data_IF_320437048694
#
_entry.id   IF_320437048694
#
_cell.length_a   1.000
_cell.length_b   1.000
_cell.length_c   1.000
_cell.angle_alpha   90.00
_cell.angle_beta   90.00
_cell.angle_gamma   90.00
#
_symmetry.space_group_name_H-M   'P 1'
#
loop_
_entity.id
_entity.type
_entity.pdbx_description
1 polymer ?
#
# COMPACT_ATOMS: atom_id res chain seq x y z
N UNK A 1 -3.83 23.26 13.29
CA UNK A 1 -4.23 23.58 14.78
C UNK A 1 -3.64 22.55 15.98
N UNK A 2 -4.09 21.03 15.75
CA UNK A 2 -3.26 20.31 16.37
C UNK A 2 -1.78 19.83 16.36
N UNK A 3 -1.44 19.77 14.85
CA UNK A 3 0.06 19.61 14.59
C UNK A 3 1.18 21.19 15.02
N UNK A 4 0.74 21.79 15.00
CA UNK A 4 1.38 23.39 15.78
C UNK A 4 1.59 23.59 16.78
N UNK A 5 0.77 22.34 17.94
CA UNK A 5 1.06 22.41 19.25
C UNK A 5 1.80 21.40 19.72
N UNK A 6 2.34 20.79 18.44
CA UNK A 6 2.98 19.32 18.95
C UNK A 6 4.30 19.30 18.31
N UNK A 7 5.33 18.17 19.11
CA UNK A 7 6.08 18.16 18.17
C UNK A 7 6.37 16.81 17.39
N UNK A 8 7.16 17.26 16.07
CA UNK A 8 6.79 16.10 15.52
C UNK A 8 6.80 14.55 15.41
N UNK A 9 7.65 14.29 16.54
CA UNK A 9 7.32 12.92 16.40
C UNK A 9 5.98 12.94 17.58
N UNK A 10 5.37 13.39 18.14
CA UNK A 10 4.01 13.32 18.74
C UNK A 10 2.75 13.36 17.84
N UNK A 11 2.87 13.61 16.58
CA UNK A 11 1.97 14.04 15.49
C UNK A 11 1.64 12.60 14.94
N UNK A 12 2.79 11.64 14.69
CA UNK A 12 3.13 10.18 14.45
C UNK A 12 1.57 9.79 14.36
N UNK A 13 1.11 9.61 15.64
CA UNK A 13 -0.15 8.90 16.07
C UNK A 13 -1.35 9.38 14.90
N UNK A 14 -1.92 10.70 14.67
CA UNK A 14 -2.39 11.08 13.82
C UNK A 14 -2.64 11.19 12.69
N UNK A 15 -1.68 10.62 12.21
CA UNK A 15 -1.57 10.23 10.73
C UNK A 15 -1.77 8.91 10.46
N UNK A 16 -1.99 7.90 11.49
CA UNK A 16 -2.43 7.21 11.26
C UNK A 16 -4.05 6.74 10.74
N UNK A 17 -4.65 7.75 11.19
CA UNK A 17 -6.24 8.45 11.26
C UNK A 17 -6.47 9.00 10.00
N UNK A 18 -5.73 9.49 9.01
CA UNK A 18 -5.95 10.43 7.73
C UNK A 18 -6.92 8.98 6.67
N UNK A 19 -5.59 8.42 6.34
CA UNK A 19 -6.39 7.53 5.43
C UNK A 19 -6.39 5.74 6.54
N UNK A 20 -7.23 5.36 7.78
CA UNK A 20 -6.90 4.51 7.87
C UNK A 20 -7.03 2.78 7.37
N UNK A 21 -7.36 3.33 6.16
CA UNK A 21 -7.17 1.67 5.08
C UNK A 21 -5.15 1.66 5.24
N UNK A 22 -4.74 2.21 5.30
CA UNK A 22 -3.54 2.15 4.79
C UNK A 22 -2.01 3.13 5.81
N UNK A 23 -2.57 3.18 7.29
CA UNK A 23 -2.37 3.81 8.24
C UNK A 23 -0.29 4.02 8.12
N UNK A 24 0.00 2.37 7.91
CA UNK A 24 1.62 2.65 7.56
C UNK A 24 2.30 3.34 6.69
N UNK A 25 1.18 3.50 5.81
CA UNK A 25 1.16 4.66 4.19
C UNK A 25 1.91 5.55 4.77
N UNK A 26 0.31 6.28 5.38
CA UNK A 26 0.65 7.87 6.10
C UNK A 26 1.82 7.64 6.85
N UNK A 27 2.16 6.89 7.79
CA UNK A 27 3.35 7.12 8.50
C UNK A 27 4.65 7.73 7.99
N UNK A 28 4.64 6.82 6.92
CA UNK A 28 6.05 7.00 5.75
C UNK A 28 5.78 8.29 5.08
N UNK A 29 4.51 9.05 4.65
CA UNK A 29 4.53 9.91 3.91
C UNK A 29 4.83 10.61 4.58
N UNK A 30 4.29 11.36 5.75
CA UNK A 30 4.42 11.93 7.00
C UNK A 30 6.17 12.11 7.60
N UNK A 31 6.75 10.88 7.40
CA UNK A 31 7.93 11.02 7.99
C UNK A 31 9.00 11.45 6.95
N UNK A 32 8.98 10.83 5.64
CA UNK A 32 9.79 11.31 4.30
C UNK A 32 9.19 13.04 4.26
N UNK A 33 8.67 13.84 4.54
CA UNK A 33 7.80 15.37 4.05
C UNK A 33 8.74 16.02 5.49
N UNK A 34 8.87 15.09 6.56
CA UNK A 34 9.64 16.15 7.88
C UNK A 34 11.35 15.40 7.75
N UNK A 35 11.69 14.84 7.25
CA UNK A 35 13.10 14.16 6.80
C UNK A 35 13.70 15.01 5.70
N UNK A 36 12.98 15.73 4.73
CA UNK A 36 13.30 16.24 3.47
C UNK A 36 13.20 17.87 4.30
N UNK A 37 12.70 17.93 4.77
CA UNK A 37 12.71 19.18 5.29
C UNK A 37 13.87 19.48 6.12
N UNK A 38 14.13 18.44 7.28
CA UNK A 38 15.16 18.30 7.64
C UNK A 38 16.85 17.89 7.09
N UNK A 39 16.35 17.57 5.91
CA UNK A 39 17.65 17.17 5.12
C UNK A 39 18.42 15.89 5.57
N UNK A 40 17.64 15.31 6.43
CA UNK A 40 18.24 13.76 6.58
C UNK A 40 18.00 12.41 5.75
N UNK A 41 18.87 11.91 5.30
CA UNK A 41 18.66 10.38 5.14
C UNK A 41 18.66 9.15 5.82
N UNK A 42 17.88 8.26 5.56
CA UNK A 42 17.52 7.00 6.24
C UNK A 42 18.60 6.20 5.73
N UNK A 43 19.26 5.22 6.87
CA UNK A 43 19.88 4.21 6.40
C UNK A 43 19.02 3.18 5.17
N UNK A 44 19.81 2.74 4.79
CA UNK A 44 19.40 1.80 3.74
C UNK A 44 18.21 0.69 4.13
N UNK A 45 18.44 0.16 5.25
CA UNK A 45 18.06 -1.21 5.90
C UNK A 45 16.23 -0.76 6.29
N UNK A 46 16.12 0.47 6.96
CA UNK A 46 15.00 1.82 7.31
C UNK A 46 14.73 1.78 5.82
N UNK A 47 14.59 2.36 4.79
CA UNK A 47 13.90 2.54 3.57
C UNK A 47 13.67 1.42 3.40
N UNK A 48 14.48 -0.10 3.12
CA UNK A 48 13.63 -0.94 2.65
C UNK A 48 12.80 -1.59 3.60
N UNK A 49 12.67 -1.12 5.10
CA UNK A 49 11.42 -1.51 5.60
C UNK A 49 10.28 -0.66 5.47
N UNK A 50 10.13 0.47 5.06
CA UNK A 50 9.35 1.49 5.25
C UNK A 50 8.59 1.23 3.31
N UNK A 51 9.10 0.35 2.34
CA UNK A 51 8.98 0.05 1.30
C UNK A 51 7.74 -1.47 1.54
N UNK A 52 8.81 -2.26 2.30
CA UNK A 52 7.83 -3.21 2.97
C UNK A 52 6.20 -3.13 3.72
N UNK A 53 6.87 -2.10 4.14
CA UNK A 53 5.61 -1.66 4.94
C UNK A 53 4.61 -0.64 4.44
N UNK A 54 4.83 -0.09 3.61
CA UNK A 54 4.01 0.56 2.14
C UNK A 54 3.12 -0.06 1.13
N UNK A 55 3.71 -1.51 1.04
CA UNK A 55 3.63 -2.42 0.10
C UNK A 55 2.64 -3.38 0.43
N UNK A 56 2.71 -3.75 1.57
CA UNK A 56 1.81 -4.51 2.97
C UNK A 56 0.54 -3.48 3.50
N UNK A 57 0.57 -2.23 3.09
CA UNK A 57 -0.34 -1.42 3.11
C UNK A 57 -1.08 -1.36 2.16
N UNK A 58 -0.50 -1.30 1.02
CA UNK A 58 -1.60 -1.23 -0.51
C UNK A 58 -1.71 -2.79 -0.57
N UNK A 59 -1.35 -4.27 -0.21
CA UNK A 59 -2.65 -4.80 -0.64
C UNK A 59 -3.50 -4.67 0.34
N UNK A 60 -3.46 -4.67 1.40
CA UNK A 60 -4.52 -4.38 2.66
C UNK A 60 -5.62 -3.61 2.19
N UNK A 61 -5.57 -2.17 1.75
CA UNK A 61 -5.91 -1.24 1.20
C UNK A 61 -6.97 -1.70 0.05
N UNK A 62 -6.17 -2.39 -1.04
CA UNK A 62 -7.02 -2.94 -2.78
C UNK A 62 -8.11 -3.91 -1.83
N UNK A 63 -7.43 -5.02 -1.00
CA UNK A 63 -8.22 -5.83 -0.57
C UNK A 63 -9.64 -5.80 0.00
N UNK A 64 -9.92 -4.48 0.50
CA UNK A 64 -10.86 -3.97 0.94
C UNK A 64 -11.72 -3.24 0.05
N UNK A 65 -10.91 -2.69 -0.76
CA UNK A 65 -11.30 -1.87 -1.98
C UNK A 65 -12.05 -2.40 -2.90
N UNK A 66 -11.44 -3.58 -3.51
CA UNK A 66 -12.16 -4.57 -4.05
C UNK A 66 -13.29 -5.23 -3.29
N UNK A 67 -13.44 -5.37 -2.52
CA UNK A 67 -14.11 -6.31 -1.62
C UNK A 67 -15.46 -5.49 -1.28
N UNK A 68 -15.58 -4.31 -0.47
CA UNK A 68 -16.97 -3.35 -0.51
C UNK A 68 -17.38 -3.28 -1.95
N UNK A 69 -16.51 -2.94 -3.09
CA UNK A 69 -16.72 -2.50 -4.05
C UNK A 69 -17.62 -3.98 -4.46
N UNK A 70 -16.90 -4.93 -4.74
CA UNK A 70 -17.99 -6.29 -4.93
C UNK A 70 -19.12 -6.62 -3.81
N UNK A 71 -19.01 -6.18 -2.52
CA UNK A 71 -20.19 -6.04 -2.01
C UNK A 71 -21.59 -5.26 -2.18
N UNK A 72 -21.43 -3.72 -2.44
CA UNK A 72 -22.00 -2.83 -3.12
C UNK A 72 -22.80 -3.33 -4.33
N UNK A 73 -22.05 -4.16 -5.43
CA UNK A 73 -22.56 -4.33 -6.78
C UNK A 73 -23.58 -5.72 -6.59
N UNK A 74 -23.41 -6.01 -5.18
CA UNK A 74 -24.23 -7.73 -4.60
C UNK A 74 -22.87 -9.02 -4.79
N UNK A 75 -21.90 -9.18 -4.67
CA UNK A 75 -21.04 -10.32 -4.39
C UNK A 75 -20.71 -10.18 -2.98
N UNK A 76 -21.83 -10.39 -2.20
CA UNK A 76 -21.12 -10.44 -0.39
C UNK A 76 -19.87 -11.14 -0.19
N UNK A 77 -20.13 -12.42 -0.51
CA UNK A 77 -19.11 -13.20 -0.34
C UNK A 77 -17.77 -12.80 -0.35
N UNK A 78 -17.28 -12.01 -1.49
CA UNK A 78 -15.84 -11.73 -2.02
C UNK A 78 -15.60 -10.73 -1.16
N UNK A 79 -16.68 -10.34 0.02
CA UNK A 79 -16.23 -9.22 0.81
C UNK A 79 -15.66 -9.92 2.03
N UNK A 80 -16.52 -11.04 2.27
CA UNK A 80 -15.90 -11.86 3.23
C UNK A 80 -14.33 -12.68 3.28
N UNK A 81 -14.00 -12.95 1.76
CA UNK A 81 -12.79 -13.66 1.46
C UNK A 81 -11.72 -12.47 1.71
N UNK A 82 -11.95 -11.57 0.93
CA UNK A 82 -10.78 -10.15 1.13
C UNK A 82 -10.40 -9.55 2.74
N UNK A 83 -11.66 -9.89 3.61
CA UNK A 83 -11.29 -9.71 4.63
C UNK A 83 -10.27 -10.92 5.42
N UNK A 84 -10.95 -11.77 5.28
CA UNK A 84 -9.65 -12.89 5.35
C UNK A 84 -8.23 -13.03 5.11
N UNK A 85 -7.83 -12.53 4.24
CA UNK A 85 -7.04 -12.06 3.71
C UNK A 85 -6.44 -10.77 4.40
N UNK A 86 -7.10 -9.73 4.46
CA UNK A 86 -7.03 -8.61 5.59
C UNK A 86 -6.23 -9.14 7.10
N UNK A 87 -7.42 -9.89 7.40
CA UNK A 87 -6.63 -10.31 8.82
C UNK A 87 -5.12 -11.36 8.87
N UNK A 88 -4.85 -11.82 8.31
CA UNK A 88 -3.36 -11.90 7.88
C UNK A 88 -2.64 -10.54 8.08
N UNK A 89 -2.64 -9.43 7.79
CA UNK A 89 -1.99 -8.23 7.42
C UNK A 89 -1.78 -7.52 8.64
N UNK A 90 -3.17 -7.99 9.29
CA UNK A 90 -3.22 -7.23 10.44
C UNK A 90 -2.73 -8.37 11.72
N UNK A 91 -2.59 -9.41 11.30
CA UNK A 91 -1.36 -10.27 12.29
C UNK A 91 0.31 -9.86 11.90
N UNK A 92 0.01 -9.78 10.92
CA UNK A 92 1.85 -9.03 10.39
C UNK A 92 1.87 -7.56 10.96
N UNK A 93 0.91 -6.74 11.16
CA UNK A 93 1.24 -5.87 11.56
C UNK A 93 1.69 -5.89 12.92
N UNK A 94 0.43 -6.52 14.10
CA UNK A 94 1.00 -6.92 14.94
C UNK A 94 2.17 -7.34 15.78
N UNK A 95 2.77 -8.72 14.99
CA UNK A 95 3.95 -8.92 15.15
C UNK A 95 5.11 -7.67 15.17
N UNK A 96 4.85 -7.11 14.02
CA UNK A 96 5.93 -6.02 13.38
C UNK A 96 5.76 -4.78 14.71
N UNK A 97 4.49 -4.30 14.95
CA UNK A 97 4.28 -3.25 15.41
C UNK A 97 3.70 -3.09 17.02
N UNK A 98 3.36 -4.21 17.22
CA UNK A 98 2.58 -4.26 18.49
C UNK A 98 0.92 -3.88 18.29
N UNK A 99 0.75 -3.30 17.23
CA UNK A 99 -0.75 -2.83 17.16
C UNK A 99 -1.36 -3.65 15.55
N UNK A 100 -2.74 -3.63 15.65
CA UNK A 100 -3.31 -4.38 14.68
C UNK A 100 -3.80 -3.34 13.04
N UNK A 101 -3.57 -2.38 13.98
CA UNK A 101 -4.91 -0.99 13.23
C UNK A 101 -3.60 0.21 12.81
N UNK A 102 -3.96 0.70 14.08
CA UNK A 102 -3.60 1.53 14.32
C UNK A 102 -1.67 2.13 14.79
N UNK A 103 -1.09 1.96 13.70
CA UNK A 103 0.85 0.95 13.89
C UNK A 103 1.25 1.79 14.62
N UNK A 104 1.51 3.55 14.62
CA UNK A 104 2.34 4.29 14.90
C UNK A 104 3.97 4.04 14.43
N UNK A 105 4.32 2.97 13.43
CA UNK A 105 5.17 2.49 13.42
C UNK A 105 6.34 3.24 13.04
N UNK A 106 6.30 4.13 11.85
CA UNK A 106 7.45 4.79 11.32
C UNK A 106 7.68 5.94 12.05
N UNK A 107 8.86 6.08 11.97
CA UNK A 107 9.31 7.28 12.83
C UNK A 107 10.03 8.84 12.39
N UNK A 108 10.15 9.38 12.33
CA UNK A 108 10.95 10.57 11.81
C UNK A 108 12.72 10.31 11.96
N UNK A 109 12.96 10.02 10.95
CA UNK A 109 14.57 9.49 11.31
C UNK A 109 14.73 8.02 11.43
N UNK A 110 13.22 6.85 11.29
CA UNK A 110 13.71 5.95 11.39
C UNK A 110 12.13 5.11 11.55
N UNK A 111 12.81 3.67 12.10
CA UNK A 111 11.38 3.07 12.71
C UNK A 111 11.38 2.60 14.37
N UNK A 112 10.44 2.17 14.65
CA UNK A 112 10.27 2.04 16.23
C UNK A 112 11.12 0.99 16.43
N UNK A 113 10.98 -0.08 16.22
CA UNK A 113 12.30 -1.28 15.80
C UNK A 113 12.64 -1.75 15.14
N UNK A 114 13.37 -2.97 14.92
CA UNK A 114 13.47 -3.85 14.04
C UNK A 114 12.60 -5.11 13.47
N UNK A 115 12.28 -5.70 12.52
CA UNK A 115 11.51 -7.05 12.26
C UNK A 115 12.11 -8.07 13.12
N UNK A 116 10.90 -8.58 13.69
CA UNK A 116 11.06 -9.68 14.84
C UNK A 116 11.66 -10.52 14.53
N UNK A 117 12.46 -11.79 15.12
CA UNK A 117 12.47 -12.78 14.71
C UNK A 117 11.66 -13.79 13.94
N UNK A 118 11.46 -14.26 12.79
CA UNK A 118 10.18 -14.82 12.28
C UNK A 118 10.11 -14.52 11.19
N UNK A 119 9.60 -13.12 11.12
CA UNK A 119 8.67 -11.96 10.39
C UNK A 119 8.83 -12.17 9.01
N UNK A 120 10.11 -12.19 8.68
CA UNK A 120 10.17 -12.07 7.29
C UNK A 120 9.70 -13.40 6.78
N UNK A 121 9.72 -14.71 7.61
CA UNK A 121 9.44 -15.82 6.99
C UNK A 121 7.93 -16.04 7.10
N UNK A 122 6.96 -15.08 7.94
CA UNK A 122 6.06 -14.79 8.06
C UNK A 122 4.96 -14.07 6.66
N UNK A 123 5.63 -13.23 6.64
CA UNK A 123 5.88 -12.35 5.48
C UNK A 123 5.91 -13.11 3.81
N UNK A 124 6.43 -13.97 3.94
CA UNK A 124 6.51 -14.70 3.19
C UNK A 124 5.68 -15.82 2.63
N UNK A 125 5.24 -16.42 3.20
CA UNK A 125 3.42 -17.29 3.73
C UNK A 125 2.74 -16.75 3.43
N UNK A 126 2.34 -15.73 3.85
CA UNK A 126 1.03 -14.17 3.80
C UNK A 126 1.26 -14.24 2.50
N UNK A 127 2.70 -13.58 1.36
CA UNK A 127 2.42 -13.38 0.01
C UNK A 127 2.16 -14.13 -0.74
N UNK A 128 2.59 -16.04 -0.66
CA UNK A 128 2.16 -16.95 -1.12
C UNK A 128 0.63 -17.03 -1.05
N UNK A 129 -0.13 -17.07 0.00
CA UNK A 129 -1.51 -16.92 0.37
C UNK A 129 -2.12 -16.37 -0.33
N UNK A 130 -1.56 -14.60 -0.46
CA UNK A 130 -2.15 -14.20 -1.09
C UNK A 130 -2.08 -13.82 -2.58
N UNK A 131 -1.43 -14.26 -3.09
CA UNK A 131 -1.42 -14.38 -4.67
C UNK A 131 -2.76 -15.82 -5.00
N UNK A 132 -2.67 -16.76 -4.14
CA UNK A 132 -3.53 -17.91 -4.46
C UNK A 132 -5.32 -17.28 -4.36
N UNK A 133 -5.22 -16.19 -3.18
CA UNK A 133 -6.55 -15.71 -2.49
C UNK A 133 -6.59 -14.59 -3.97
N UNK A 134 -5.52 -14.05 -4.27
CA UNK A 134 -6.31 -12.79 -5.34
C UNK A 134 -6.40 -13.65 -6.97
N UNK A 135 -6.19 -14.71 -7.37
CA UNK A 135 -6.33 -15.71 -8.32
C UNK A 135 -8.38 -16.05 -7.74
N UNK A 136 -8.56 -16.60 -6.93
CA UNK A 136 -9.20 -16.97 -6.68
C UNK A 136 -10.76 -16.09 -6.76
N UNK A 137 -10.20 -14.79 -5.86
CA UNK A 137 -11.21 -13.38 -6.01
C UNK A 137 -11.54 -13.06 -7.62
N UNK A 138 -10.71 -12.83 -8.66
CA UNK A 138 -10.54 -13.18 -9.83
C UNK A 138 -11.49 -13.75 -10.42
N UNK A 139 -11.72 -14.95 -10.33
CA UNK A 139 -12.41 -15.79 -10.74
C UNK A 139 -14.02 -15.77 -10.39
N UNK A 140 -14.20 -15.74 -9.25
CA UNK A 140 -15.39 -15.49 -8.35
C UNK A 140 -16.24 -13.94 -9.38
N UNK A 141 -15.47 -12.90 -9.22
CA UNK A 141 -15.53 -11.84 -10.23
C UNK A 141 -15.79 -11.53 -11.26
N UNK A 142 -14.67 -12.37 -12.18
CA UNK A 142 -14.38 -11.78 -13.42
C UNK A 142 -15.34 -12.93 -14.74
N UNK A 143 -15.86 -13.98 -13.83
CA UNK A 143 -16.50 -15.08 -14.71
C UNK A 143 -18.53 -14.27 -14.18
N UNK A 144 -18.28 -14.01 -12.96
CA UNK A 144 -19.91 -13.16 -12.86
C UNK A 144 -20.39 -12.25 -13.86
N UNK A 145 -21.22 -12.89 -14.20
CA UNK A 145 -22.10 -11.74 -14.99
C UNK A 145 -22.90 -10.76 -14.77
N UNK A 146 -23.40 -10.82 -13.72
CA UNK A 146 -23.92 -9.72 -12.85
C UNK A 146 -22.67 -8.53 -12.27
N UNK A 147 -21.76 -8.98 -12.01
CA UNK A 147 -20.89 -7.61 -11.62
C UNK A 147 -20.11 -7.31 -12.75
N UNK A 148 -19.66 -8.22 -14.15
CA UNK A 148 -19.41 -7.37 -15.13
C UNK A 148 -20.26 -6.54 -15.56
N UNK A 149 -22.04 -6.71 -16.02
CA UNK A 149 -23.36 -5.98 -16.24
C UNK A 149 -23.15 -4.60 -15.06
N UNK A 150 -22.86 -4.55 -14.02
CA UNK A 150 -23.15 -3.46 -12.79
C UNK A 150 -21.64 -3.27 -12.98
N UNK A 151 -20.66 -3.19 -13.62
CA UNK A 151 -19.25 -2.78 -13.02
C UNK A 151 -18.33 -1.91 -15.06
N UNK A 152 -18.77 -2.99 -16.10
CA UNK A 152 -18.50 -2.79 -17.25
C UNK A 152 -19.47 -1.91 -17.75
N UNK A 153 -18.72 -0.31 -18.85
CA UNK A 153 -19.09 0.97 -19.25
C UNK A 153 -20.06 1.59 -18.12
N UNK A 154 -19.38 1.35 -16.48
CA UNK A 154 -20.44 2.39 -15.76
C UNK A 154 -19.58 3.26 -14.98
N UNK A 155 -20.02 4.25 -14.89
CA UNK A 155 -19.08 5.46 -14.20
C UNK A 155 -17.59 5.51 -14.91
N UNK A 156 -17.69 5.60 -16.42
CA UNK A 156 -16.71 5.77 -17.21
C UNK A 156 -16.59 7.43 -16.86
N UNK A 157 -15.00 7.42 -16.94
CA UNK A 157 -13.95 8.76 -16.70
C UNK A 157 -13.06 8.92 -17.81
N UNK A 158 -13.26 10.07 -18.07
CA UNK A 158 -12.16 9.76 -19.73
C UNK A 158 -10.87 10.76 -18.72
N UNK A 159 -10.01 10.21 -19.64
CA UNK A 159 -8.29 11.04 -20.01
C UNK A 159 -8.09 12.03 -19.06
N UNK A 160 -9.07 13.21 -20.03
CA UNK A 160 -9.00 15.04 -19.41
C UNK A 160 -9.43 15.08 -18.51
N UNK A 161 -10.73 14.58 -17.92
CA UNK A 161 -11.86 14.65 -17.09
C UNK A 161 -10.80 13.99 -15.77
N UNK A 162 -9.94 12.79 -15.44
CA UNK A 162 -9.28 12.40 -14.77
C UNK A 162 -8.37 13.41 -14.27
N UNK A 163 -7.40 13.81 -15.04
CA UNK A 163 -6.39 14.95 -15.14
C UNK A 163 -7.25 16.14 -14.33
N UNK A 164 -8.21 16.86 -15.08
CA UNK A 164 -8.89 18.02 -14.59
C UNK A 164 -9.31 18.11 -13.52
N UNK A 165 -9.70 16.70 -12.90
CA UNK A 165 -10.27 16.36 -11.35
C UNK A 165 -9.25 16.31 -10.52
N UNK A 166 -7.94 16.16 -10.60
CA UNK A 166 -6.66 16.06 -9.86
C UNK A 166 -6.91 14.50 -9.54
N UNK A 167 -7.65 13.43 -10.22
CA UNK A 167 -7.23 12.13 -9.88
C UNK A 167 -5.76 11.40 -9.89
N UNK A 168 -6.06 10.13 -9.14
CA UNK A 168 -4.48 9.85 -8.51
C UNK A 168 -4.82 8.31 -8.52
N UNK A 169 -3.58 7.56 -8.57
CA UNK A 169 -3.39 5.70 -8.14
C UNK A 169 -4.55 5.18 -9.39
N UNK A 170 -5.14 4.08 -8.68
CA UNK A 170 -5.65 3.22 -9.79
C UNK A 170 -6.82 4.11 -10.53
N UNK A 171 -8.11 5.09 -10.07
CA UNK A 171 -8.64 5.84 -10.94
C UNK A 171 -8.37 6.86 -11.82
N UNK A 172 -6.80 6.93 -11.79
CA UNK A 172 -6.22 7.69 -12.83
C UNK A 172 -5.41 6.87 -13.92
N UNK A 173 -4.99 5.75 -12.98
CA UNK A 173 -4.53 4.84 -14.19
C UNK A 173 -5.54 4.14 -14.93
N UNK A 174 -6.44 3.60 -14.51
CA UNK A 174 -7.73 3.30 -14.99
C UNK A 174 -8.29 3.87 -16.47
N UNK A 175 -8.33 5.32 -16.42
CA UNK A 175 -8.68 6.36 -17.45
C UNK A 175 -6.76 6.63 -18.43
N UNK A 176 -6.09 5.57 -18.77
CA UNK A 176 -5.31 5.20 -19.60
C UNK A 176 -4.04 6.42 -19.25
N UNK A 177 -3.81 7.03 -18.31
CA UNK A 177 -2.48 7.30 -17.44
C UNK A 177 -1.64 6.91 -16.89
N UNK A 178 -0.16 6.65 -17.56
CA UNK A 178 0.53 6.75 -16.71
C UNK A 178 1.62 7.42 -15.89
N UNK A 179 1.10 7.46 -14.93
CA UNK A 179 1.29 8.08 -13.45
C UNK A 179 1.36 7.03 -12.27
N UNK A 180 2.83 6.72 -11.69
CA UNK A 180 2.61 6.31 -10.60
C UNK A 180 4.03 7.22 -9.77
N UNK A 181 3.76 7.62 -8.67
CA UNK A 181 4.77 8.43 -7.58
C UNK A 181 6.67 7.09 -7.58
N UNK A 182 6.02 6.11 -7.20
CA UNK A 182 7.55 5.14 -7.26
C UNK A 182 8.43 4.78 -8.73
N UNK A 183 7.97 5.53 -9.76
CA UNK A 183 8.55 5.55 -11.04
C UNK A 183 8.56 6.62 -11.59
N UNK A 184 7.43 8.14 -11.98
CA UNK A 184 8.08 9.09 -11.89
C UNK A 184 8.84 10.10 -10.91
N UNK A 185 8.53 9.67 -9.78
CA UNK A 185 9.07 11.02 -8.97
C UNK A 185 9.72 9.57 -7.69
N UNK A 186 10.81 8.63 -7.79
CA UNK A 186 10.91 7.47 -6.83
C UNK A 186 11.77 8.24 -5.23
N UNK A 187 11.13 7.60 -4.31
CA UNK A 187 11.29 7.96 -3.21
C UNK A 187 12.16 6.42 -2.31
N UNK A 188 12.73 6.51 -0.97
CA UNK A 188 12.95 5.40 -0.41
C UNK A 188 13.52 4.09 -1.23
N UNK A 189 14.33 4.36 -2.54
CA UNK A 189 15.06 3.38 -3.15
C UNK A 189 13.94 2.30 -3.98
N UNK A 190 12.33 2.83 -4.04
CA UNK A 190 11.85 2.28 -5.36
C UNK A 190 12.20 1.77 -6.27
N UNK A 191 13.09 3.06 -7.04
CA UNK A 191 14.02 2.66 -8.44
C UNK A 191 14.73 1.28 -8.18
N UNK A 192 15.29 0.73 -7.44
CA UNK A 192 15.99 -0.68 -7.12
C UNK A 192 14.85 -2.03 -7.19
N UNK A 193 13.68 -1.71 -7.43
CA UNK A 193 12.69 -2.66 -7.26
C UNK A 193 12.29 -3.15 -8.76
N UNK A 194 11.88 -3.76 -9.11
CA UNK A 194 10.95 -4.14 -10.37
C UNK A 194 9.75 -4.56 -10.42
N UNK A 195 9.08 -4.26 -11.04
CA UNK A 195 7.51 -3.91 -10.88
C UNK A 195 7.27 -3.03 -12.30
N UNK A 196 6.12 -3.38 -12.66
CA UNK A 196 4.99 -3.21 -13.73
C UNK A 196 3.64 -2.04 -13.35
N UNK A 197 3.46 -0.93 -14.00
CA UNK A 197 2.55 0.01 -13.50
C UNK A 197 1.49 -0.39 -14.65
N UNK A 198 0.46 -1.18 -13.86
CA UNK A 198 -0.73 -1.49 -14.80
C UNK A 198 -1.80 -0.49 -15.37
N UNK A 199 -1.75 0.02 -16.43
CA UNK A 199 -2.73 0.95 -16.94
C UNK A 199 -3.99 0.77 -17.75
N UNK A 200 -4.97 0.35 -17.81
CA UNK A 200 -5.95 0.41 -18.54
C UNK A 200 -6.55 2.01 -19.20
N UNK A 201 -7.67 1.73 -20.36
CA UNK A 201 -7.94 3.22 -21.17
C UNK A 201 -10.00 3.02 -20.91
N UNK A 202 -10.32 2.26 -20.16
CA UNK A 202 -11.36 2.11 -20.21
C UNK A 202 -12.11 3.25 -19.34
N UNK A 203 -11.18 3.48 -18.06
CA UNK A 203 -11.81 4.52 -17.42
C UNK A 203 -13.46 4.12 -16.77
N UNK A 204 -13.82 2.93 -16.74
CA UNK A 204 -15.04 2.24 -16.09
C UNK A 204 -14.85 1.97 -14.69
N UNK A 205 -15.42 1.71 -14.08
CA UNK A 205 -15.69 1.00 -12.73
C UNK A 205 -14.93 -0.48 -12.81
N UNK A 206 -15.14 -1.42 -13.90
CA UNK A 206 -14.34 -2.39 -14.23
C UNK A 206 -12.75 -2.34 -14.57
N UNK A 207 -12.45 -1.29 -15.28
CA UNK A 207 -11.17 -1.08 -15.04
C UNK A 207 -10.15 -0.93 -13.97
N UNK A 208 -10.86 0.27 -13.06
CA UNK A 208 -10.14 0.41 -11.48
C UNK A 208 -10.37 -0.81 -10.80
N UNK A 209 -11.25 -1.71 -10.70
CA UNK A 209 -11.20 -2.88 -10.49
C UNK A 209 -10.02 -3.73 -10.90
N UNK A 210 -9.51 -4.00 -12.12
CA UNK A 210 -8.62 -4.79 -12.74
C UNK A 210 -7.12 -3.74 -12.45
N UNK A 211 -7.20 -3.15 -12.42
CA UNK A 211 -5.87 -1.90 -12.07
C UNK A 211 -5.34 -2.35 -9.99
N UNK A 212 -6.74 -2.49 -9.44
CA UNK A 212 -6.02 -2.46 -8.24
C UNK A 212 -5.79 -4.30 -8.05
N UNK A 213 -6.50 -5.08 -8.24
CA UNK A 213 -5.80 -6.48 -8.63
C UNK A 213 -4.85 -6.86 -8.73
N UNK A 214 -4.30 -5.85 -9.82
CA UNK A 214 -2.98 -6.58 -10.37
C UNK A 214 -1.61 -5.49 -9.67
N UNK A 215 -2.24 -3.84 -9.17
CA UNK A 215 -1.27 -3.44 -8.27
C UNK A 215 -0.91 -3.93 -7.06
N UNK A 216 -2.11 -5.14 -7.04
CA UNK A 216 -1.70 -6.28 -5.32
C UNK A 216 -0.99 -7.45 -6.14
N UNK A 217 -0.24 -7.52 -7.09
CA UNK A 217 0.13 -8.81 -7.76
C UNK A 217 1.75 -8.08 -7.41
N UNK A 218 1.54 -6.56 -8.19
CA UNK A 218 2.87 -5.97 -8.24
C UNK A 218 3.41 -5.66 -7.34
N UNK A 219 2.55 -5.58 -6.03
CA UNK A 219 3.21 -5.14 -4.48
C UNK A 219 3.44 -6.10 -3.88
N UNK A 220 3.37 -7.84 -4.20
CA UNK A 220 3.73 -9.21 -3.79
C UNK A 220 5.40 -9.36 -4.62
N UNK A 221 5.29 -8.72 -5.73
CA UNK A 221 6.56 -8.26 -6.41
C UNK A 221 7.78 -7.82 -5.59
N UNK A 222 7.16 -6.75 -5.15
CA UNK A 222 7.93 -5.84 -4.61
C UNK A 222 8.40 -6.21 -3.39
N UNK A 223 7.22 -7.07 -2.62
CA UNK A 223 7.90 -7.82 -1.05
C UNK A 223 8.95 -8.57 -1.18
N UNK A 224 8.56 -9.65 -1.80
CA UNK A 224 9.38 -10.43 -1.92
C UNK A 224 11.19 -10.04 -2.41
N UNK A 225 11.04 -9.05 -3.56
CA UNK A 225 12.23 -8.01 -3.60
C UNK A 225 12.85 -7.61 -2.70
N UNK A 226 12.21 -6.87 -1.93
CA UNK A 226 12.59 -6.35 -0.64
C UNK A 226 13.38 -7.33 0.82
N UNK A 227 12.86 -8.28 0.42
CA UNK A 227 12.88 -9.90 1.64
C UNK A 227 14.10 -10.52 0.63
N UNK A 228 14.74 -10.33 -0.55
CA UNK A 228 15.49 -11.20 -0.73
C UNK A 228 17.33 -10.23 -0.48
N UNK A 229 16.78 -8.91 -0.43
CA UNK A 229 17.58 -7.72 -0.58
C UNK A 229 17.70 -6.82 0.16
N UNK A 230 17.31 -7.37 1.86
CA UNK A 230 16.93 -6.48 2.68
C UNK A 230 18.54 -6.55 3.21
N UNK A 231 18.97 -4.98 3.61
CA UNK A 231 20.45 -4.65 3.73
C UNK A 231 20.06 -5.02 5.10
N UNK A 232 21.57 -5.35 6.03
CA UNK A 232 21.76 -5.83 7.38
C UNK A 232 22.43 -3.93 7.80
N UNK A 233 22.20 -3.82 9.03
CA UNK A 233 22.55 -2.43 9.29
C UNK A 233 21.32 -1.97 10.37
N UNK A 234 21.46 -0.82 10.77
CA UNK A 234 20.73 0.16 11.58
C UNK A 234 19.39 0.66 11.01
N UNK A 235 18.47 0.77 11.80
CA UNK A 235 17.23 1.04 11.18
C UNK A 235 16.91 2.77 11.27
N UNK A 236 17.85 3.53 12.31
CA UNK A 236 17.12 4.47 12.86
C UNK A 236 18.45 5.96 12.59
N UNK A 237 18.36 6.95 12.44
CA UNK A 237 19.45 7.96 12.57
C UNK A 237 19.47 8.03 14.45
N UNK A 238 20.70 8.84 14.71
CA UNK A 238 20.33 9.59 15.88
C UNK A 238 19.86 10.55 15.83
N UNK A 239 20.26 11.29 17.21
CA UNK A 239 19.43 12.56 17.11
C UNK A 239 19.91 13.60 16.43
N UNK A 240 21.39 13.61 15.91
CA UNK A 240 22.00 14.64 15.15
C UNK A 240 21.59 14.47 13.30
N UNK A 241 20.35 13.85 13.37
CA UNK A 241 20.23 12.92 11.72
C UNK A 241 21.74 12.13 11.38
N UNK A 242 22.35 11.56 12.11
CA UNK A 242 23.58 10.64 11.58
C UNK A 242 23.31 8.82 11.85
N UNK A 243 23.89 8.46 11.02
CA UNK A 243 23.99 7.12 10.92
C UNK A 243 25.12 6.40 12.23
#
# INVERSE_FOLDING_TARGET
KIAENMHYNQFVPYTDRLDYLAPLANNVAYACAVEKLMGWELPPRGQALRVLCCELARISAHMLGVGVCAMDVGAMTVFLYTFTEREKVYNLCEQLTGARFTTSYTRVGGQLRDMPPGFAAAVRTFLVECEVAIGEIAKLLDNNKIFRDRMVDIGVISRESAISYGMTGPNLRASGVDRDLRKCSPYLGYEKYDFDVPIADEGDCYARYQIRMEEMRQSIKICRQVLDTMPDGVIVLDHSGKV
#
